data_IF_761370129627
#
_entry.id   IF_761370129627
#
_cell.length_a   1.000
_cell.length_b   1.000
_cell.length_c   1.000
_cell.angle_alpha   90.00
_cell.angle_beta   90.00
_cell.angle_gamma   90.00
#
_symmetry.space_group_name_H-M   'P 1'
#
loop_
_entity.id
_entity.type
_entity.pdbx_description
1 polymer ?
#
# COMPACT_ATOMS: atom_id res chain seq x y z
N UNK A 1 -7.54 -1.40 2.11
CA UNK A 1 -7.07 -0.76 0.58
C UNK A 1 -5.89 -0.80 0.43
N UNK A 2 -5.30 -0.11 1.25
CA UNK A 2 -3.94 0.52 1.50
C UNK A 2 -2.72 -0.35 1.00
N UNK A 3 -2.71 -1.34 2.28
CA UNK A 3 -1.81 -2.43 1.77
C UNK A 3 -2.23 -3.39 0.83
N UNK A 4 -3.30 -3.35 0.55
CA UNK A 4 -3.43 -4.72 -0.93
C UNK A 4 -3.18 -3.47 -1.99
N UNK A 5 -3.48 -2.37 -2.43
CA UNK A 5 -2.75 -1.72 -3.12
C UNK A 5 -1.07 -2.05 -3.69
N UNK A 6 -0.83 -1.57 -2.02
CA UNK A 6 0.86 -1.57 -2.23
C UNK A 6 1.55 -3.14 -2.66
N UNK A 7 0.70 -4.02 -1.78
CA UNK A 7 1.34 -5.32 -2.54
C UNK A 7 0.86 -5.48 -3.97
N UNK A 8 -0.29 -5.09 -4.74
CA UNK A 8 -0.69 -5.10 -5.96
C UNK A 8 0.87 -4.34 -7.23
N UNK A 9 0.53 -2.96 -6.91
CA UNK A 9 0.90 -2.02 -7.34
C UNK A 9 2.12 -1.71 -6.96
N UNK A 10 2.50 -1.33 -6.08
CA UNK A 10 4.04 -0.99 -5.52
C UNK A 10 5.04 -1.86 -5.81
N UNK A 11 4.29 -3.34 -5.33
CA UNK A 11 5.11 -4.58 -5.37
C UNK A 11 4.91 -5.56 -6.15
N UNK A 12 4.05 -5.61 -7.49
CA UNK A 12 3.97 -6.14 -8.40
C UNK A 12 3.63 -7.51 -8.59
N UNK A 13 2.98 -8.05 -7.12
CA UNK A 13 2.51 -9.30 -6.48
C UNK A 13 1.15 -9.45 -7.01
N UNK A 14 1.03 -10.56 -7.25
CA UNK A 14 -0.06 -11.47 -7.66
C UNK A 14 -1.37 -11.47 -6.26
N UNK A 15 -2.54 -9.73 -6.63
CA UNK A 15 -3.42 -10.39 -5.47
C UNK A 15 -4.28 -11.69 -4.74
N UNK A 16 -4.24 -12.76 -5.63
CA UNK A 16 -4.44 -14.04 -4.92
C UNK A 16 -3.48 -14.00 -3.69
N UNK A 17 -2.02 -13.95 -3.74
CA UNK A 17 -1.25 -14.41 -2.48
C UNK A 17 -1.85 -13.44 -1.53
N UNK A 18 -2.49 -11.94 -1.33
CA UNK A 18 -2.90 -11.36 -0.35
C UNK A 18 -4.67 -12.02 -0.06
N UNK A 19 -5.01 -12.12 -0.81
CA UNK A 19 -6.28 -12.71 -0.59
C UNK A 19 -6.27 -13.56 0.39
N UNK A 20 -4.92 -15.13 -0.05
CA UNK A 20 -5.08 -16.19 0.99
C UNK A 20 -4.50 -15.90 2.34
N UNK A 21 -3.70 -14.97 2.08
CA UNK A 21 -2.89 -14.35 3.61
C UNK A 21 -3.90 -13.99 4.42
N UNK A 22 -4.72 -13.02 3.80
CA UNK A 22 -5.91 -12.56 4.58
C UNK A 22 -6.89 -13.40 5.23
N UNK A 23 -7.30 -14.59 4.48
CA UNK A 23 -8.00 -15.59 4.79
C UNK A 23 -7.72 -16.20 6.14
N UNK A 24 -6.68 -16.68 6.06
CA UNK A 24 -5.82 -17.07 7.33
C UNK A 24 -5.63 -16.25 8.33
N UNK A 25 -5.90 -15.12 8.09
CA UNK A 25 -5.46 -14.24 9.18
C UNK A 25 -6.41 -13.29 9.87
N UNK A 26 -7.44 -12.53 9.36
CA UNK A 26 -8.50 -12.10 9.60
C UNK A 26 -9.71 -12.70 9.92
N UNK A 27 -9.89 -12.58 11.15
CA UNK A 27 -10.60 -13.04 12.52
C UNK A 27 -12.59 -13.10 11.49
N UNK A 28 -12.03 -11.90 10.56
CA UNK A 28 -13.56 -11.64 10.07
C UNK A 28 -13.15 -11.66 8.30
N UNK A 29 -12.45 -13.26 8.29
CA UNK A 29 -12.55 -13.74 6.74
C UNK A 29 -13.52 -14.29 6.07
N UNK A 30 -14.65 -13.39 4.74
CA UNK A 30 -15.59 -13.54 4.28
C UNK A 30 -14.94 -13.88 3.31
N UNK A 31 -15.30 -15.20 2.08
CA UNK A 31 -14.77 -15.69 0.67
C UNK A 31 -14.98 -14.60 0.02
N UNK A 32 -16.72 -13.94 -0.42
CA UNK A 32 -17.57 -13.48 -1.24
C UNK A 32 -16.36 -11.98 -1.25
N UNK A 33 -16.60 -11.25 0.18
CA UNK A 33 -16.05 -9.89 0.93
C UNK A 33 -14.41 -9.71 0.52
N UNK A 34 -13.98 -10.74 0.69
CA UNK A 34 -11.95 -10.87 0.29
C UNK A 34 -12.17 -10.96 -0.92
N UNK A 35 -12.33 -11.73 -1.81
CA UNK A 35 -12.04 -11.94 -2.86
C UNK A 35 -12.32 -11.03 -3.60
N UNK A 36 -14.04 -9.80 -3.76
CA UNK A 36 -14.25 -8.97 -4.26
C UNK A 36 -13.24 -7.81 -3.75
N UNK A 37 -12.97 -7.72 -2.37
CA UNK A 37 -12.42 -6.22 -2.15
C UNK A 37 -10.54 -6.15 -2.80
N UNK A 38 -10.29 -7.71 -3.11
CA UNK A 38 -8.88 -7.88 -3.58
C UNK A 38 -8.73 -7.65 -4.94
N UNK A 39 -10.06 -8.07 -6.11
CA UNK A 39 -10.08 -7.62 -6.88
C UNK A 39 -10.44 -6.19 -7.83
N UNK A 40 -11.06 -5.76 -6.71
CA UNK A 40 -11.14 -4.30 -6.70
C UNK A 40 -9.97 -3.70 -6.90
N UNK A 41 -9.26 -3.75 -5.58
CA UNK A 41 -7.80 -2.96 -5.77
C UNK A 41 -7.02 -3.57 -6.81
N UNK A 42 -7.02 -4.64 -7.52
CA UNK A 42 -6.28 -5.25 -8.39
C UNK A 42 -6.52 -4.94 -10.05
N UNK A 43 -8.10 -3.66 -9.77
CA UNK A 43 -8.29 -3.32 -10.83
C UNK A 43 -8.77 -4.27 -12.38
N UNK A 44 -9.49 -5.48 -11.51
CA UNK A 44 -10.19 -6.30 -12.37
C UNK A 44 -11.63 -6.58 -11.93
N UNK A 45 -12.43 -7.45 -12.53
CA UNK A 45 -13.84 -7.50 -12.46
C UNK A 45 -14.45 -6.62 -12.58
N UNK A 46 -15.99 -6.60 -12.23
CA UNK A 46 -17.02 -5.90 -13.46
C UNK A 46 -17.31 -4.48 -12.72
N UNK A 47 -16.91 -4.48 -11.10
CA UNK A 47 -17.03 -2.93 -10.60
C UNK A 47 -15.40 -2.27 -9.82
N UNK A 48 -14.63 -2.90 -10.73
CA UNK A 48 -13.01 -2.27 -10.22
C UNK A 48 -12.75 -1.24 -10.08
N UNK A 49 -11.87 -0.80 -9.18
CA UNK A 49 -11.50 0.42 -9.08
C UNK A 49 -10.12 0.77 -10.37
N UNK A 50 -10.72 1.85 -11.27
CA UNK A 50 -9.48 2.02 -12.74
C UNK A 50 -7.60 1.61 -12.21
N UNK A 51 -7.78 0.96 -13.17
CA UNK A 51 -6.07 0.11 -11.91
C UNK A 51 -4.88 1.21 -12.27
N UNK A 52 -5.21 2.24 -12.69
CA UNK A 52 -4.22 4.04 -12.78
C UNK A 52 -4.80 4.39 -11.22
N UNK A 53 -5.70 4.00 -10.38
CA UNK A 53 -5.76 4.43 -9.24
C UNK A 53 -4.63 3.85 -8.20
N UNK A 54 -3.52 4.21 -7.93
CA UNK A 54 -2.91 3.39 -7.45
C UNK A 54 -2.38 4.39 -5.99
N UNK A 55 -2.70 3.90 -4.71
CA UNK A 55 -2.75 4.80 -3.75
C UNK A 55 -1.49 4.65 -3.50
N UNK A 56 -0.92 5.76 -3.00
CA UNK A 56 -0.16 6.65 -2.24
C UNK A 56 0.07 6.36 -0.69
N UNK A 57 1.06 5.61 -0.23
CA UNK A 57 1.12 5.43 1.45
C UNK A 57 1.07 6.53 2.44
N UNK A 58 2.16 7.39 2.06
CA UNK A 58 2.27 8.25 2.66
C UNK A 58 1.43 9.17 2.68
N UNK A 59 0.59 9.62 1.61
CA UNK A 59 -0.34 10.45 1.57
C UNK A 59 -1.95 10.12 2.59
N UNK A 60 -1.74 8.67 1.77
CA UNK A 60 -3.12 7.64 2.92
C UNK A 60 -3.09 7.91 4.65
N UNK A 61 -1.35 8.09 4.64
CA UNK A 61 -1.19 7.72 6.17
C UNK A 61 -1.27 9.28 6.69
N UNK A 62 -1.39 10.50 5.94
CA UNK A 62 -1.29 11.94 6.26
C UNK A 62 -2.71 12.10 6.36
N UNK A 63 -3.55 11.56 5.80
CA UNK A 63 -5.01 11.76 5.54
C UNK A 63 -6.03 10.98 6.53
N UNK A 64 -5.48 9.82 7.31
CA UNK A 64 -6.31 9.15 7.93
C UNK A 64 -5.86 8.88 9.43
N UNK A 65 -4.78 9.02 9.57
CA UNK A 65 -3.96 9.25 10.67
C UNK A 65 -2.94 10.34 11.38
N UNK A 66 -3.60 11.30 10.91
CA UNK A 66 -3.29 12.87 10.82
C UNK A 66 -2.28 13.27 12.30
N UNK A 67 -2.51 12.37 13.77
CA UNK A 67 -1.68 12.57 14.79
C UNK A 67 -1.02 11.00 15.28
N UNK A 68 -0.62 10.41 13.92
CA UNK A 68 0.20 9.20 13.93
C UNK A 68 -0.16 8.39 15.72
N UNK A 69 -1.21 8.59 15.71
CA UNK A 69 -2.40 7.46 16.39
C UNK A 69 -1.99 5.83 16.32
N UNK A 70 -2.21 5.84 14.94
CA UNK A 70 -2.59 3.95 14.66
C UNK A 70 -0.67 3.85 14.67
N UNK A 71 0.06 4.84 13.78
CA UNK A 71 1.23 3.78 13.83
C UNK A 71 1.83 4.22 15.28
N UNK A 72 1.71 4.75 16.02
CA UNK A 72 2.46 4.70 17.79
C UNK A 72 1.78 3.80 18.15
N UNK A 73 0.93 3.69 18.04
CA UNK A 73 0.47 2.10 18.48
C UNK A 73 0.46 1.08 18.11
N UNK A 74 0.93 0.51 17.03
CA UNK A 74 1.79 -0.71 16.37
C UNK A 74 2.76 -0.71 15.83
N UNK A 75 3.53 0.36 15.88
CA UNK A 75 5.09 0.83 15.54
C UNK A 75 5.45 1.57 16.73
N UNK A 76 5.68 1.26 18.02
CA UNK A 76 6.15 2.06 19.15
C UNK A 76 7.76 2.02 18.90
N UNK A 77 8.52 1.57 18.38
CA UNK A 77 9.96 1.66 18.25
C UNK A 77 10.16 2.88 16.97
N UNK A 78 9.33 3.44 16.25
CA UNK A 78 8.88 4.59 15.77
C UNK A 78 9.45 5.57 16.58
N UNK A 79 8.68 5.52 17.88
CA UNK A 79 8.92 6.82 19.04
C UNK A 79 8.06 7.61 18.86
N UNK A 80 8.16 8.98 19.86
CA UNK A 80 7.16 9.81 19.97
C UNK A 80 7.62 10.93 18.43
N UNK A 81 7.23 10.50 17.19
CA UNK A 81 7.28 11.41 16.24
C UNK A 81 6.10 12.45 16.44
N UNK A 82 6.03 13.58 16.99
CA UNK A 82 5.08 14.52 17.67
C UNK A 82 5.29 15.61 16.43
N UNK A 83 4.26 16.09 16.15
CA UNK A 83 4.20 17.70 14.80
C UNK A 83 3.82 17.26 13.79
N UNK A 84 4.09 17.92 12.69
CA UNK A 84 3.55 18.27 11.62
C UNK A 84 4.38 17.71 10.44
N UNK A 85 5.26 16.45 11.21
CA UNK A 85 5.96 16.08 10.12
C UNK A 85 6.02 14.23 10.38
N UNK A 86 5.30 13.54 11.12
CA UNK A 86 5.21 12.79 11.41
C UNK A 86 5.10 11.77 10.26
N UNK A 87 4.32 11.98 9.16
CA UNK A 87 3.97 11.50 7.84
C UNK A 87 5.41 11.41 7.34
N UNK A 88 6.51 11.85 7.49
CA UNK A 88 7.76 12.04 6.86
C UNK A 88 8.87 11.07 7.27
N UNK A 89 8.14 10.39 8.47
CA UNK A 89 9.19 9.65 9.81
C UNK A 89 9.93 8.54 8.56
N UNK A 90 10.08 7.77 7.60
CA UNK A 90 10.59 6.75 7.00
C UNK A 90 11.67 7.60 5.69
N UNK A 91 11.39 9.21 5.36
CA UNK A 91 12.44 9.89 4.80
C UNK A 91 13.52 10.22 5.29
N UNK A 92 13.37 10.94 6.64
CA UNK A 92 14.64 11.83 7.69
C UNK A 92 15.21 10.90 8.71
N UNK A 93 16.30 10.54 8.04
CA UNK A 93 17.42 9.65 8.75
C UNK A 93 17.75 10.32 9.96
N UNK A 94 17.97 12.34 9.94
CA UNK A 94 18.59 12.74 10.52
C UNK A 94 17.04 13.21 12.13
N UNK A 95 15.95 13.15 12.33
CA UNK A 95 15.00 12.58 13.37
C UNK A 95 14.77 11.35 14.43
N UNK A 96 15.28 10.24 13.46
CA UNK A 96 14.85 8.92 14.42
C UNK A 96 16.19 8.52 15.64
N UNK A 97 15.89 8.31 16.80
CA UNK A 97 16.67 7.50 17.57
C UNK A 97 17.34 6.33 17.64
N UNK A 98 17.54 5.88 18.22
CA UNK A 98 18.63 4.45 18.13
C UNK A 98 17.52 3.50 17.98
N UNK A 99 16.27 3.19 18.44
CA UNK A 99 15.08 2.40 18.05
C UNK A 99 14.56 2.66 16.94
N UNK A 100 14.28 3.78 16.51
CA UNK A 100 13.88 3.95 14.69
C UNK A 100 14.92 3.70 13.91
N UNK A 101 16.26 3.84 14.07
CA UNK A 101 17.37 3.49 13.44
C UNK A 101 16.67 1.70 13.04
N UNK A 102 16.32 1.03 13.40
CA UNK A 102 16.23 -0.60 13.75
C UNK A 102 14.93 -0.57 12.71
N UNK A 103 13.91 0.31 12.62
CA UNK A 103 13.04 0.16 11.41
C UNK A 103 13.41 0.14 10.40
N UNK A 104 13.34 -0.81 9.32
CA UNK A 104 13.28 -1.01 8.06
C UNK A 104 13.59 0.43 7.24
N UNK A 105 13.93 0.51 6.29
CA UNK A 105 13.90 1.40 5.08
C UNK A 105 13.06 0.81 4.40
N UNK A 106 13.09 1.82 3.42
CA UNK A 106 11.66 1.42 2.47
C UNK A 106 12.04 0.53 1.77
N UNK A 107 11.33 -0.70 1.51
CA UNK A 107 11.58 -1.26 0.09
C UNK A 107 11.73 -1.43 -0.83
N UNK A 108 10.95 -0.10 -1.14
CA UNK A 108 10.56 0.36 -2.60
C UNK A 108 10.60 2.06 -3.06
N UNK A 109 10.93 2.56 -3.71
CA UNK A 109 10.46 3.84 -4.16
C UNK A 109 8.56 4.24 -4.79
N UNK A 110 7.42 4.62 -3.91
CA UNK A 110 5.87 4.54 -4.38
C UNK A 110 6.04 5.33 -5.90
N UNK A 111 6.72 6.17 -5.94
CA UNK A 111 6.86 7.64 -7.15
C UNK A 111 7.70 6.68 -8.30
N UNK A 112 8.71 5.68 -8.01
CA UNK A 112 8.91 4.61 -9.02
C UNK A 112 8.17 3.35 -9.45
N UNK A 113 7.40 2.85 -8.45
CA UNK A 113 6.66 1.33 -8.82
C UNK A 113 5.31 1.90 -8.99
N UNK A 114 4.97 3.50 -9.03
CA UNK A 114 3.54 3.78 -9.66
C UNK A 114 3.48 4.27 -11.05
N UNK A 115 4.74 4.59 -11.40
CA UNK A 115 5.25 4.80 -13.22
C UNK A 115 5.19 3.72 -13.71
N UNK A 116 5.86 2.42 -13.11
CA UNK A 116 6.35 1.49 -13.66
C UNK A 116 4.85 0.35 -13.76
N UNK A 117 3.98 0.55 -12.83
CA UNK A 117 2.81 -0.04 -12.67
C UNK A 117 2.00 0.20 -14.01
N UNK A 118 1.86 2.01 -14.12
CA UNK A 118 1.56 2.58 -15.31
C UNK A 118 1.70 1.93 -16.68
N UNK A 119 3.03 1.96 -16.52
CA UNK A 119 3.92 1.60 -17.88
C UNK A 119 3.33 0.07 -18.54
N UNK A 120 3.25 -0.84 -17.14
CA UNK A 120 2.90 -2.16 -17.73
C UNK A 120 1.69 -1.90 -18.07
N UNK A 121 0.13 -1.39 -17.62
CA UNK A 121 -1.15 -1.25 -17.81
C UNK A 121 -1.03 -0.56 -19.27
N UNK A 122 -0.27 0.15 -19.42
CA UNK A 122 0.06 0.61 -20.96
C UNK A 122 0.45 -0.14 -22.28
N UNK A 123 1.75 -1.34 -21.79
CA UNK A 123 1.93 -2.34 -22.86
C UNK A 123 0.54 -3.05 -23.00
N UNK A 124 0.01 -3.92 -21.95
CA UNK A 124 -1.47 -4.71 -22.15
C UNK A 124 -2.64 -3.89 -22.40
N UNK A 125 -2.43 -2.63 -22.83
CA UNK A 125 -3.56 -2.01 -23.23
C UNK A 125 -3.36 -1.95 -24.63
N UNK A 126 -2.03 -1.62 -25.23
CA UNK A 126 -1.25 -1.73 -26.59
C UNK A 126 -1.62 -3.03 -27.14
N UNK A 127 -1.30 -3.97 -26.29
CA UNK A 127 -1.44 -5.26 -26.54
C UNK A 127 -2.36 -6.01 -26.96
N UNK A 128 -3.58 -5.70 -26.47
CA UNK A 128 -4.75 -5.90 -26.13
C UNK A 128 -5.96 -5.15 -25.72
N UNK A 129 -6.57 -4.58 -27.22
CA UNK A 129 -7.85 -4.06 -26.81
C UNK A 129 -7.86 -3.32 -28.25
N UNK A 130 -7.22 -3.86 -29.59
CA UNK A 130 -7.30 -3.64 -30.90
C UNK A 130 -8.65 -4.39 -31.50
N UNK A 131 -9.52 -4.50 -31.05
CA UNK A 131 -10.86 -5.39 -31.40
C UNK A 131 -12.38 -4.53 -31.17
#
# INVERSE_FOLDING_TARGET
MVVASFLVKDLHIDWRKGARHFMDKLLDGDVASNIGNWQWVAGCGSDAAPFFRVFNPTLQLQKFDLHGEYVRRYLPELGEVGGKSWAKIPLADSILDDKARRYPSQIVDHNVERKEALRRLQELSADGFAS
#
